data_IF_891694082872
#
_entry.id   IF_891694082872
#
_cell.length_a   1.000
_cell.length_b   1.000
_cell.length_c   1.000
_cell.angle_alpha   90.00
_cell.angle_beta   90.00
_cell.angle_gamma   90.00
#
_symmetry.space_group_name_H-M   'P 1'
#
loop_
_entity.id
_entity.type
_entity.pdbx_description
1 polymer ?
#
# COMPACT_ATOMS: atom_id res chain seq x y z
N UNK A 1 -14.12 11.22 17.31
CA UNK A 1 -12.86 10.41 16.38
C UNK A 1 -13.17 8.79 16.80
N UNK A 2 -13.68 7.86 15.52
CA UNK A 2 -13.28 6.27 16.19
C UNK A 2 -12.08 5.87 16.57
N UNK A 3 -12.20 5.01 17.72
CA UNK A 3 -10.92 4.61 18.14
C UNK A 3 -9.88 3.96 16.75
N UNK A 4 -10.62 3.43 16.01
CA UNK A 4 -10.02 3.15 14.52
C UNK A 4 -9.10 4.20 13.74
N UNK A 5 -9.71 5.26 13.51
CA UNK A 5 -9.24 6.52 13.01
C UNK A 5 -7.29 6.66 13.95
N UNK A 6 -7.50 6.42 15.28
CA UNK A 6 -6.20 6.51 15.47
C UNK A 6 -5.05 5.57 15.99
N UNK A 7 -5.86 3.92 15.59
CA UNK A 7 -5.01 3.02 15.35
C UNK A 7 -4.20 2.67 13.93
N UNK A 8 -5.10 3.51 12.86
CA UNK A 8 -4.49 3.23 11.67
C UNK A 8 -3.56 4.12 11.38
N UNK A 9 -2.98 3.93 10.01
CA UNK A 9 -2.27 4.68 8.94
C UNK A 9 -2.15 4.73 8.10
N UNK A 10 -2.37 6.16 7.27
CA UNK A 10 -2.08 5.68 5.75
C UNK A 10 -0.29 5.69 5.34
N UNK A 11 -0.22 4.99 4.53
CA UNK A 11 1.22 4.59 3.89
C UNK A 11 1.50 5.50 2.57
N UNK A 12 2.43 6.18 2.72
CA UNK A 12 2.93 7.07 1.69
C UNK A 12 4.53 7.13 1.37
N UNK A 13 4.99 7.48 -0.02
CA UNK A 13 6.34 7.13 -0.19
C UNK A 13 6.68 8.73 0.06
N UNK A 14 8.18 8.59 0.92
CA UNK A 14 8.52 10.11 1.28
C UNK A 14 8.68 10.99 -0.14
N UNK A 15 8.44 12.45 0.51
CA UNK A 15 8.40 13.26 -0.97
C UNK A 15 10.03 13.66 -1.18
N UNK A 16 11.14 13.07 -0.49
CA UNK A 16 12.39 13.29 -1.38
C UNK A 16 12.08 12.45 -2.59
N UNK A 17 13.27 12.72 -3.49
CA UNK A 17 13.38 12.20 -5.22
C UNK A 17 14.76 10.82 -4.30
N UNK A 18 14.81 10.86 -3.47
CA UNK A 18 16.23 9.86 -2.88
C UNK A 18 15.45 8.57 -3.02
N UNK A 19 14.42 8.18 -2.92
CA UNK A 19 13.78 6.83 -3.62
C UNK A 19 13.55 6.11 -4.64
N UNK A 20 13.50 5.17 -5.38
CA UNK A 20 13.07 4.10 -6.80
C UNK A 20 11.78 4.62 -7.14
N UNK A 21 11.40 4.52 -8.04
CA UNK A 21 10.08 4.55 -8.77
C UNK A 21 10.32 2.80 -8.91
N UNK A 22 9.03 2.23 -8.57
CA UNK A 22 9.19 0.67 -9.63
C UNK A 22 8.59 0.48 -10.52
N UNK A 23 9.06 -0.06 -11.53
CA UNK A 23 7.54 -0.15 -12.88
C UNK A 23 7.92 -2.04 -12.71
N UNK A 24 6.65 -2.82 -12.61
CA UNK A 24 6.64 -3.96 -13.35
C UNK A 24 7.13 -4.41 -14.53
N UNK A 25 7.72 -5.15 -14.46
CA UNK A 25 8.15 -6.08 -16.37
C UNK A 25 7.05 -6.41 -16.68
N UNK A 26 6.66 -6.85 -17.83
CA UNK A 26 5.77 -7.27 -18.78
C UNK A 26 5.54 -8.63 -18.70
N UNK A 27 6.13 -9.44 -18.11
CA UNK A 27 5.74 -10.55 -17.07
C UNK A 27 4.76 -10.82 -16.25
N UNK A 28 5.67 -9.77 -14.94
CA UNK A 28 4.91 -9.14 -13.77
C UNK A 28 3.50 -8.19 -14.00
N UNK A 29 3.54 -7.30 -15.00
CA UNK A 29 2.44 -6.49 -15.44
C UNK A 29 0.94 -7.35 -15.67
N UNK A 30 0.99 -8.59 -16.79
CA UNK A 30 0.57 -9.85 -17.01
C UNK A 30 -0.58 -10.24 -16.31
N UNK A 31 0.63 -10.41 -14.85
CA UNK A 31 -0.18 -11.33 -13.83
C UNK A 31 -1.30 -10.41 -13.03
N UNK A 32 -1.57 -9.63 -13.51
CA UNK A 32 -2.38 -7.92 -12.25
C UNK A 32 -2.24 -8.31 -11.19
N UNK A 33 -0.76 -8.15 -10.60
CA UNK A 33 0.03 -8.42 -8.92
C UNK A 33 -1.03 -7.73 -8.05
N UNK A 34 -1.13 -6.33 -8.78
CA UNK A 34 -1.99 -5.46 -8.05
C UNK A 34 -3.62 -5.23 -7.14
N UNK A 35 -4.14 -6.60 -7.93
CA UNK A 35 -5.53 -6.82 -7.70
C UNK A 35 -5.66 -8.17 -7.61
N UNK A 36 -5.01 -8.99 -8.26
CA UNK A 36 -5.38 -10.70 -8.26
C UNK A 36 -4.41 -11.43 -7.21
N UNK A 37 -4.78 -12.24 -6.95
CA UNK A 37 -4.22 -13.18 -6.27
C UNK A 37 -3.43 -14.04 -6.95
N UNK A 38 -2.28 -14.61 -6.51
CA UNK A 38 -1.03 -14.85 -7.32
C UNK A 38 -1.54 -16.55 -6.66
N UNK A 39 -0.78 -17.64 -7.93
CA UNK A 39 -0.97 -19.04 -7.11
C UNK A 39 0.11 -19.01 -6.85
N UNK A 40 0.38 -19.72 -5.29
CA UNK A 40 1.77 -20.16 -4.93
C UNK A 40 2.41 -20.76 -5.73
N UNK A 41 4.02 -20.94 -5.99
CA UNK A 41 5.16 -21.11 -6.24
C UNK A 41 5.09 -21.17 -7.38
N UNK A 42 4.48 -19.59 -8.25
CA UNK A 42 5.02 -19.63 -9.38
C UNK A 42 6.75 -18.54 -9.78
N UNK A 43 6.85 -17.92 -10.93
CA UNK A 43 7.97 -17.10 -10.59
C UNK A 43 7.90 -16.18 -10.14
N UNK A 44 9.04 -15.02 -9.26
CA UNK A 44 9.01 -13.76 -9.13
C UNK A 44 7.90 -12.57 -9.40
N UNK A 45 8.06 -12.05 -9.08
CA UNK A 45 7.73 -10.55 -9.83
C UNK A 45 9.34 -9.93 -10.22
N UNK A 46 8.68 -9.43 -11.09
CA UNK A 46 10.15 -8.55 -11.49
C UNK A 46 10.18 -7.13 -11.91
N UNK A 47 10.60 -6.33 -11.03
CA UNK A 47 10.80 -4.71 -11.05
C UNK A 47 11.74 -4.16 -11.73
N UNK A 48 11.81 -2.98 -12.35
CA UNK A 48 13.05 -2.49 -12.18
C UNK A 48 12.36 -0.76 -12.10
N UNK A 49 13.68 0.08 -12.17
CA UNK A 49 13.25 1.51 -12.23
C UNK A 49 12.55 1.82 -13.45
N UNK A 50 11.76 2.79 -12.58
CA UNK A 50 10.57 3.43 -13.40
C UNK A 50 10.79 4.86 -13.82
N UNK A 51 11.82 5.41 -13.31
CA UNK A 51 11.89 7.09 -13.79
C UNK A 51 12.39 6.69 -15.42
N UNK A 52 12.20 7.95 -16.26
CA UNK A 52 12.80 7.62 -17.07
C UNK A 52 14.00 8.26 -17.83
N UNK A 53 14.93 7.65 -18.90
CA UNK A 53 16.40 7.93 -19.00
C UNK A 53 16.52 9.34 -18.78
N UNK A 54 17.08 9.70 -18.17
CA UNK A 54 17.52 11.04 -17.91
C UNK A 54 16.83 12.32 -17.38
N UNK A 55 16.14 11.85 -16.04
CA UNK A 55 15.84 12.08 -15.08
C UNK A 55 16.59 11.67 -14.03
N UNK A 56 17.26 12.53 -12.57
CA UNK A 56 17.83 12.53 -11.92
C UNK A 56 17.71 11.15 -11.12
N UNK A 57 18.09 10.06 -11.43
CA UNK A 57 17.40 8.75 -10.93
C UNK A 57 18.19 8.59 -9.42
N UNK A 58 17.53 8.29 -8.32
CA UNK A 58 17.78 7.95 -7.30
C UNK A 58 18.03 6.13 -7.75
N UNK A 59 19.26 5.57 -7.22
CA UNK A 59 19.27 4.32 -7.38
C UNK A 59 19.09 3.90 -5.73
N UNK A 60 18.99 4.25 -4.68
CA UNK A 60 18.29 4.35 -3.58
C UNK A 60 17.48 3.44 -3.48
N UNK A 61 17.71 2.15 -2.80
CA UNK A 61 16.89 0.75 -2.79
C UNK A 61 16.73 0.64 -0.88
N UNK A 62 15.68 1.43 -0.46
CA UNK A 62 15.34 1.58 0.98
C UNK A 62 14.31 0.26 1.12
N UNK A 63 14.24 0.20 2.77
CA UNK A 63 14.05 -0.85 3.36
C UNK A 63 12.09 -1.04 3.26
N UNK A 64 11.68 -0.07 2.34
CA UNK A 64 10.06 -0.44 2.07
C UNK A 64 10.32 0.46 0.82
N UNK A 65 9.35 -0.10 -0.31
CA UNK A 65 9.14 0.71 -1.63
C UNK A 65 7.78 0.83 -1.61
N UNK A 66 7.15 1.68 -1.93
CA UNK A 66 5.83 2.21 -1.55
C UNK A 66 5.91 2.11 -3.54
N UNK A 67 4.49 1.61 -3.55
CA UNK A 67 3.80 1.17 -5.15
C UNK A 67 2.58 1.69 -4.98
N UNK A 68 1.65 2.35 -5.86
CA UNK A 68 0.94 2.74 -5.87
C UNK A 68 -0.69 1.80 -5.42
N UNK A 69 -0.01 0.84 -5.50
CA UNK A 69 -1.29 -0.23 -5.03
C UNK A 69 -0.41 -1.37 -3.93
N UNK A 70 0.57 -1.21 -3.34
CA UNK A 70 1.15 -2.17 -2.48
C UNK A 70 2.15 -1.80 -1.66
N UNK A 71 4.04 -2.76 -1.79
CA UNK A 71 5.18 -2.15 -1.38
C UNK A 71 5.90 -3.22 -1.79
N UNK A 72 7.09 -3.03 -2.06
CA UNK A 72 8.50 -3.70 -2.20
C UNK A 72 8.59 -3.93 -0.25
N UNK A 73 8.82 -4.95 0.33
CA UNK A 73 9.31 -5.09 1.33
C UNK A 73 10.52 -5.74 1.98
N UNK A 74 11.56 -5.24 2.84
CA UNK A 74 12.48 -6.30 2.78
C UNK A 74 12.23 -7.57 3.90
N UNK A 75 12.88 -8.83 4.10
CA UNK A 75 12.85 -10.09 4.83
C UNK A 75 12.44 -9.27 6.22
N UNK A 76 13.08 -8.83 6.62
CA UNK A 76 12.35 -8.75 8.44
C UNK A 76 10.63 -7.68 8.25
N UNK A 77 10.35 -7.13 7.76
CA UNK A 77 9.00 -7.18 7.92
C UNK A 77 7.98 -8.41 7.03
N UNK A 78 8.67 -9.15 6.01
CA UNK A 78 8.10 -9.84 5.17
C UNK A 78 7.61 -11.37 6.48
N UNK A 79 8.99 -11.49 7.17
CA UNK A 79 8.89 -12.69 8.22
C UNK A 79 7.64 -12.46 9.59
N UNK A 80 7.88 -10.75 9.76
CA UNK A 80 6.77 -10.49 10.68
C UNK A 80 5.47 -10.39 9.98
N UNK A 81 4.98 -10.23 9.08
CA UNK A 81 3.90 -10.32 8.93
C UNK A 81 3.61 -11.85 8.41
N UNK A 82 4.59 -12.43 8.02
CA UNK A 82 4.84 -13.96 7.81
C UNK A 82 3.20 -14.80 9.30
N UNK A 83 3.29 -13.94 10.56
CA UNK A 83 3.03 -14.49 11.87
C UNK A 83 1.66 -14.61 11.65
N UNK A 84 0.69 -13.68 11.02
CA UNK A 84 -0.29 -13.89 11.85
C UNK A 84 -1.05 -13.77 9.75
N UNK A 85 -2.11 -13.99 10.17
CA UNK A 85 -3.10 -14.31 9.08
C UNK A 85 -4.33 -12.86 8.27
N UNK A 86 -3.37 -12.40 7.53
CA UNK A 86 -4.21 -10.75 7.49
C UNK A 86 -4.61 -11.13 6.13
N UNK A 87 -6.20 -10.64 5.78
CA UNK A 87 -7.31 -11.02 4.94
C UNK A 87 -6.90 -10.16 3.76
N UNK A 88 -6.99 -10.46 2.41
CA UNK A 88 -6.50 -10.05 1.21
C UNK A 88 -5.14 -9.37 1.29
N UNK A 89 -4.42 -9.96 1.71
CA UNK A 89 -3.20 -9.57 2.02
C UNK A 89 -2.42 -10.87 1.09
N UNK A 90 -0.96 -10.87 0.36
CA UNK A 90 -0.45 -11.44 -0.24
C UNK A 90 1.00 -11.19 -0.53
N UNK A 91 1.71 -12.28 -0.01
CA UNK A 91 3.49 -11.67 0.26
C UNK A 91 3.93 -12.06 -0.88
N UNK A 92 4.52 -11.98 -1.67
CA UNK A 92 5.18 -12.35 -2.80
C UNK A 92 6.67 -12.32 -3.14
N UNK A 93 7.19 -13.38 -3.45
CA UNK A 93 9.29 -12.70 -3.93
C UNK A 93 9.22 -12.28 -4.81
N UNK A 94 10.20 -11.23 -4.97
CA UNK A 94 10.59 -10.16 -6.17
C UNK A 94 11.79 -9.95 -6.17
N UNK A 95 12.37 -9.18 -7.35
CA UNK A 95 13.01 -9.20 -7.46
C UNK A 95 13.03 -7.45 -8.41
N UNK A 96 13.69 -6.68 -7.41
CA UNK A 96 13.98 -5.49 -8.28
C UNK A 96 15.47 -5.43 -8.91
N UNK A 97 15.92 -5.07 -10.36
CA UNK A 97 16.80 -5.32 -11.44
C UNK A 97 17.04 -3.47 -11.60
N UNK A 98 18.29 -2.89 -10.93
CA UNK A 98 19.17 -1.68 -10.94
C UNK A 98 19.11 -1.26 -12.32
N UNK A 99 19.35 0.04 -12.30
CA UNK A 99 20.20 0.50 -13.78
C UNK A 99 21.73 -0.22 -14.30
N UNK A 100 22.19 -1.04 -13.55
CA UNK A 100 23.24 -1.24 -13.53
C UNK A 100 23.35 -2.92 -13.96
N UNK A 101 21.91 -3.41 -14.08
CA UNK A 101 21.44 -4.82 -14.37
C UNK A 101 21.81 -5.39 -13.62
N UNK A 102 22.35 -5.56 -11.91
CA UNK A 102 22.09 -6.07 -10.79
C UNK A 102 21.11 -6.64 -10.34
N UNK A 103 20.63 -8.04 -9.83
CA UNK A 103 19.23 -8.16 -9.47
C UNK A 103 19.66 -8.18 -7.84
N UNK A 104 18.33 -7.33 -7.32
CA UNK A 104 17.99 -7.64 -6.44
C UNK A 104 16.98 -8.41 -5.22
N UNK A 105 17.66 -9.51 -5.34
CA UNK A 105 16.79 -10.44 -4.66
C UNK A 105 16.00 -10.73 -3.38
N UNK A 106 16.44 -9.88 -2.65
CA UNK A 106 15.42 -9.44 -0.81
C UNK A 106 15.07 -8.64 -1.13
N UNK A 107 13.81 -8.93 -1.70
CA UNK A 107 12.39 -7.96 -1.29
C UNK A 107 11.56 -8.62 -2.17
N UNK A 108 10.04 -8.69 -0.86
CA UNK A 108 9.04 -9.47 -1.41
C UNK A 108 7.96 -8.22 -1.68
N UNK A 109 7.27 -8.53 -2.63
CA UNK A 109 6.28 -7.63 -3.03
C UNK A 109 4.39 -7.58 -2.12
N UNK A 110 4.42 -7.12 -1.26
CA UNK A 110 3.37 -6.89 -0.20
C UNK A 110 2.05 -6.21 -1.29
N UNK A 111 1.09 -6.96 -1.55
CA UNK A 111 0.42 -6.92 -2.69
C UNK A 111 -1.31 -6.94 -1.95
N UNK A 112 -2.47 -6.52 -1.96
CA UNK A 112 -3.83 -6.51 -1.42
C UNK A 112 -4.58 -6.85 -2.86
N UNK A 113 -5.44 -8.31 -2.57
CA UNK A 113 -6.58 -8.87 -3.54
C UNK A 113 -7.74 -8.34 -3.46
N UNK A 114 -8.09 -7.91 -1.93
CA UNK A 114 -8.96 -7.49 -1.72
C UNK A 114 -9.04 -6.21 -0.95
N UNK A 115 -10.19 -5.54 -1.16
CA UNK A 115 -10.55 -4.34 0.08
C UNK A 115 -11.18 -4.11 0.71
N UNK A 116 -11.78 -3.79 1.92
CA UNK A 116 -12.36 -3.54 3.00
C UNK A 116 -13.59 -2.56 2.99
N UNK A 117 -14.56 -2.59 2.95
CA UNK A 117 -15.80 -1.85 2.91
C UNK A 117 -15.48 -1.49 4.03
N UNK A 118 -15.12 -0.49 4.94
CA UNK A 118 -15.32 0.33 6.34
C UNK A 118 -15.02 1.33 6.53
N UNK A 119 -15.49 2.28 5.54
CA UNK A 119 -15.47 3.50 4.75
C UNK A 119 -17.30 4.05 5.88
N UNK A 120 -16.70 4.93 6.79
CA UNK A 120 -18.14 5.47 7.04
C UNK A 120 -18.59 6.88 6.43
N UNK A 121 -20.06 6.42 5.76
CA UNK A 121 -19.90 7.32 4.52
C UNK A 121 -20.54 8.67 5.27
N UNK A 122 -21.21 8.83 6.22
CA UNK A 122 -21.75 9.79 7.14
C UNK A 122 -20.84 10.93 7.62
N UNK A 123 -19.74 9.95 8.09
CA UNK A 123 -18.67 11.11 8.98
C UNK A 123 -17.57 11.42 7.91
N UNK A 124 -17.32 11.03 7.15
CA UNK A 124 -15.98 10.92 5.99
C UNK A 124 -16.59 11.97 5.37
N UNK A 125 -15.39 13.45 4.98
CA UNK A 125 -15.82 14.04 4.18
C UNK A 125 -15.34 13.56 2.76
N UNK A 126 -16.19 13.15 1.85
CA UNK A 126 -15.71 13.04 0.65
C UNK A 126 -16.50 13.94 -0.45
N UNK A 127 -15.76 14.38 -1.35
CA UNK A 127 -16.08 15.39 -2.57
C UNK A 127 -16.78 14.59 -3.50
N UNK A 128 -18.36 14.94 -4.03
CA UNK A 128 -18.97 14.23 -5.53
C UNK A 128 -18.80 15.41 -6.29
N UNK A 129 -18.08 14.47 -7.44
CA UNK A 129 -17.90 15.32 -8.07
C UNK A 129 -19.40 14.91 -9.83
N UNK A 130 -20.04 16.16 -9.88
CA UNK A 130 -21.22 15.54 -10.67
C UNK A 130 -20.48 15.96 -12.00
N UNK A 131 -19.94 14.52 -12.85
CA UNK A 131 -19.73 14.34 -14.08
C UNK A 131 -21.13 13.71 -14.60
N UNK A 132 -21.53 14.37 -16.03
CA UNK A 132 -22.87 13.76 -16.47
C UNK A 132 -22.87 12.88 -17.16
N UNK A 133 -21.66 11.77 -17.41
CA UNK A 133 -21.37 10.88 -17.94
C UNK A 133 -21.87 9.43 -16.84
N UNK A 134 -22.75 8.37 -17.90
CA UNK A 134 -23.00 7.16 -17.32
C UNK A 134 -21.83 5.97 -17.32
N UNK A 135 -21.00 6.36 -16.72
CA UNK A 135 -19.66 5.43 -16.16
C UNK A 135 -19.83 4.83 -15.36
N UNK A 136 -19.94 3.76 -15.06
CA UNK A 136 -21.09 2.89 -14.25
C UNK A 136 -19.46 2.61 -12.52
N UNK A 137 -18.59 3.61 -12.86
CA UNK A 137 -17.64 3.28 -11.81
C UNK A 137 -17.80 4.48 -10.93
N UNK A 138 -18.54 4.85 -9.84
CA UNK A 138 -18.25 6.19 -9.69
C UNK A 138 -17.57 5.96 -7.90
N UNK A 139 -16.34 6.06 -8.06
CA UNK A 139 -15.30 5.78 -6.91
C UNK A 139 -15.41 7.15 -6.26
N UNK A 140 -15.34 6.90 -4.53
CA UNK A 140 -15.62 7.89 -3.97
C UNK A 140 -14.75 8.55 -3.68
N UNK A 141 -14.33 10.13 -4.14
CA UNK A 141 -12.98 10.91 -3.58
C UNK A 141 -13.22 11.39 -2.30
N UNK A 142 -12.33 10.60 -1.18
CA UNK A 142 -12.41 10.73 0.49
C UNK A 142 -11.40 11.77 0.60
N UNK A 143 -11.69 12.76 0.90
CA UNK A 143 -10.80 13.94 1.49
C UNK A 143 -10.39 14.18 2.62
N UNK A 144 -11.51 13.01 4.07
CA UNK A 144 -11.13 12.76 5.34
C UNK A 144 -11.64 11.48 5.14
N UNK A 145 -11.07 10.60 6.22
CA UNK A 145 -11.44 9.41 6.46
C UNK A 145 -11.99 9.02 7.80
N UNK A 146 -13.20 8.40 7.86
CA UNK A 146 -13.50 8.40 9.22
C UNK A 146 -14.01 6.33 9.09
N UNK A 147 -13.54 5.59 9.90
CA UNK A 147 -13.13 4.26 9.64
C UNK A 147 -14.39 3.82 10.56
N UNK A 148 -15.39 2.76 9.83
CA UNK A 148 -16.64 2.46 10.64
C UNK A 148 -16.44 1.41 11.47
N UNK A 149 -16.39 1.55 12.93
CA UNK A 149 -16.44 0.87 14.58
C UNK A 149 -17.34 -0.38 14.07
N UNK A 150 -18.40 -0.14 13.55
CA UNK A 150 -19.28 -1.50 13.59
C UNK A 150 -18.80 -2.49 12.56
N UNK A 151 -17.86 -2.36 11.99
CA UNK A 151 -18.05 -2.82 10.73
C UNK A 151 -16.27 -3.99 11.06
N UNK A 152 -15.32 -2.91 11.68
CA UNK A 152 -13.88 -3.20 12.25
C UNK A 152 -14.09 -3.81 13.56
N UNK A 153 -15.18 -3.73 14.50
CA UNK A 153 -15.44 -4.41 15.65
C UNK A 153 -15.67 -6.25 15.62
N UNK A 154 -16.28 -6.35 14.25
CA UNK A 154 -16.40 -7.71 13.79
C UNK A 154 -15.56 -8.44 13.08
N UNK A 155 -14.36 -8.07 13.02
CA UNK A 155 -12.90 -8.18 12.30
C UNK A 155 -11.74 -8.40 13.52
N UNK A 156 -11.11 -9.48 13.79
CA UNK A 156 -10.13 -10.07 14.61
C UNK A 156 -9.31 -8.88 13.74
N UNK A 157 -8.49 -8.41 14.85
CA UNK A 157 -7.22 -7.26 14.35
C UNK A 157 -6.22 -8.28 14.01
N UNK A 158 -5.61 -9.34 13.86
CA UNK A 158 -5.03 -10.10 12.87
C UNK A 158 -5.09 -10.00 11.94
N UNK A 159 -6.23 -10.25 11.78
CA UNK A 159 -7.19 -10.47 9.90
C UNK A 159 -6.97 -8.83 9.31
N UNK A 160 -7.01 -7.96 10.08
CA UNK A 160 -7.63 -6.50 9.24
C UNK A 160 -5.89 -5.64 9.80
N UNK A 161 -4.52 -5.98 9.79
CA UNK A 161 -3.41 -5.11 10.11
C UNK A 161 -3.10 -4.50 8.77
N UNK A 162 -3.21 -5.11 8.22
CA UNK A 162 -3.22 -4.13 6.35
C UNK A 162 -4.14 -3.89 5.54
N UNK A 163 -5.17 -3.15 4.81
CA UNK A 163 -5.91 -3.00 4.14
C UNK A 163 -5.88 -1.72 2.87
N UNK A 164 -6.71 -2.17 2.17
CA UNK A 164 -7.43 -0.96 1.26
C UNK A 164 -8.83 -0.77 1.41
N UNK A 165 -9.18 0.65 1.68
CA UNK A 165 -10.29 0.97 1.88
C UNK A 165 -11.43 0.50 0.42
N UNK A 166 -12.14 0.01 0.12
CA UNK A 166 -13.11 0.13 -0.65
C UNK A 166 -13.71 1.02 -1.35
N UNK A 167 -14.08 1.00 -3.01
CA UNK A 167 -14.80 2.10 -3.12
C UNK A 167 -14.37 3.88 -3.15
N UNK A 168 -13.32 3.30 -3.23
CA UNK A 168 -12.01 4.91 -2.94
C UNK A 168 -11.68 4.90 -4.19
N UNK A 169 -11.63 6.28 -4.81
CA UNK A 169 -11.17 6.71 -6.42
C UNK A 169 -9.47 6.56 -5.64
N UNK A 170 -8.67 6.55 -4.53
CA UNK A 170 -7.60 6.35 -4.32
C UNK A 170 -7.68 5.28 -3.58
N UNK A 171 -6.56 4.18 -4.12
CA UNK A 171 -6.05 2.46 -3.21
C UNK A 171 -5.02 3.12 -2.11
N UNK A 172 -4.80 3.68 -0.99
CA UNK A 172 -4.45 3.84 -0.24
C UNK A 172 -4.08 2.78 0.64
N UNK A 173 -2.92 2.43 1.61
CA UNK A 173 -2.89 1.58 2.37
C UNK A 173 -2.77 1.68 3.41
N UNK A 174 -3.62 1.37 4.40
CA UNK A 174 -3.88 1.56 5.60
C UNK A 174 -3.02 0.40 6.73
N UNK A 175 -1.94 0.71 7.28
CA UNK A 175 -1.76 -0.04 8.67
C UNK A 175 -2.22 -0.09 9.80
N UNK A 176 -2.12 -0.43 10.43
CA UNK A 176 -2.36 -1.02 11.86
C UNK A 176 -1.46 -0.50 13.22
N UNK A 177 -1.26 0.20 13.63
CA UNK A 177 -0.48 1.24 14.91
C UNK A 177 0.77 -0.28 15.22
N UNK A 178 0.36 -1.45 15.27
CA UNK A 178 1.61 -2.13 15.99
C UNK A 178 2.60 -2.51 14.61
N UNK A 179 1.95 -2.49 13.40
CA UNK A 179 2.85 -2.79 12.31
C UNK A 179 3.61 -1.15 11.83
N UNK A 180 3.21 -0.34 12.23
CA UNK A 180 3.54 1.12 12.13
C UNK A 180 5.23 0.99 13.00
N UNK A 181 4.62 0.77 14.41
CA UNK A 181 5.58 0.82 15.54
C UNK A 181 7.14 -0.08 15.47
N UNK A 182 6.49 -1.28 14.70
CA UNK A 182 7.51 -2.37 14.79
C UNK A 182 8.53 -1.70 13.27
N UNK A 183 7.81 -1.16 12.28
CA UNK A 183 8.73 -0.35 11.04
C UNK A 183 9.59 0.83 11.94
N UNK A 184 8.75 1.46 12.81
CA UNK A 184 9.78 2.47 13.58
C UNK A 184 10.05 2.07 14.48
N UNK A 185 10.40 1.23 15.09
CA UNK A 185 11.43 0.05 16.26
C UNK A 185 12.65 0.33 15.14
N UNK A 186 12.27 -0.60 14.42
CA UNK A 186 13.44 -1.03 12.96
C UNK A 186 14.20 0.08 12.88
N UNK A 187 13.60 1.34 12.41
CA UNK A 187 14.41 2.17 11.72
C UNK A 187 14.38 2.22 10.22
N UNK A 188 13.01 1.57 9.60
CA UNK A 188 13.34 0.97 8.25
C UNK A 188 12.74 2.25 7.29
N UNK A 189 13.70 1.95 6.21
CA UNK A 189 13.27 3.81 5.54
C UNK A 189 12.45 3.76 4.59
N UNK A 190 11.83 4.76 3.81
CA UNK A 190 11.02 4.35 2.57
C UNK A 190 9.92 4.58 2.70
N UNK A 191 8.96 5.06 4.17
CA UNK A 191 7.51 4.89 4.25
C UNK A 191 7.22 5.91 5.11
N UNK A 192 6.10 6.94 4.92
CA UNK A 192 5.86 7.80 5.27
C UNK A 192 4.49 6.82 5.82
N UNK A 193 4.18 7.27 6.90
CA UNK A 193 2.86 6.96 7.86
C UNK A 193 2.19 8.47 8.44
N UNK A 194 0.67 8.56 8.16
CA UNK A 194 0.12 9.51 8.83
C UNK A 194 -1.09 9.26 9.26
N UNK A 195 -1.46 9.47 10.61
CA UNK A 195 -2.42 8.56 11.03
C UNK A 195 -3.69 9.00 10.56
N UNK A 196 -4.62 8.27 10.57
CA UNK A 196 -6.14 8.48 9.86
C UNK A 196 -6.56 9.32 10.37
N UNK A 197 -6.69 9.69 11.78
CA UNK A 197 -7.23 11.00 12.36
C UNK A 197 -6.95 12.24 12.31
N UNK A 198 -5.54 12.06 11.72
CA UNK A 198 -4.82 13.09 11.30
C UNK A 198 -5.00 13.46 9.98
N UNK A 199 -5.18 13.04 8.96
CA UNK A 199 -4.84 13.09 7.18
C UNK A 199 -6.35 14.04 7.04
N UNK A 200 -5.33 14.46 5.63
CA UNK A 200 -6.67 15.39 5.18
C UNK A 200 -6.06 14.98 3.52
N UNK A 201 -6.71 14.36 2.58
CA UNK A 201 -6.30 14.85 1.29
C UNK A 201 -5.34 15.94 0.80
N UNK A 202 -4.20 16.26 0.62
CA UNK A 202 -3.13 17.05 0.14
C UNK A 202 -1.92 16.42 1.15
N UNK A 203 -2.08 16.09 2.49
CA UNK A 203 -1.07 15.90 3.26
C UNK A 203 0.22 14.99 2.84
N UNK A 204 0.09 14.41 1.81
CA UNK A 204 0.84 13.14 1.49
C UNK A 204 1.99 14.04 0.68
N UNK A 205 1.84 15.53 0.16
CA UNK A 205 2.77 16.13 -0.99
C UNK A 205 3.47 17.28 0.96
#
# INVERSE_FOLDING_TARGET
MTKYNDEYYIAFRPNDDTQVHIKPDKRTALRKYHYKKLENGGDPLFFTNGFSEGEKTSDLLTDLVVDTSGLLINKKLKDELSQYTIDGVQIYPSIYIDNANNDHGNYWYLGLYTELNCLDLTRSKIEIFDFDDNDDDDFLEVKQYYLNEAVLNHINEESRLIFKVANCSKSYLFFHKSIVEFISKENFSGVNFIRVSDFNEGDQF
#
